data_IF_993321637495
#
_entry.id   IF_993321637495
#
_cell.length_a   1.000
_cell.length_b   1.000
_cell.length_c   1.000
_cell.angle_alpha   90.00
_cell.angle_beta   90.00
_cell.angle_gamma   90.00
#
_symmetry.space_group_name_H-M   'P 1'
#
loop_
_entity.id
_entity.type
_entity.pdbx_description
1 polymer ?
#
# COMPACT_ATOMS: atom_id res chain seq x y z
N UNK A 1 29.24 43.30 -18.86
CA UNK A 1 28.88 42.11 -20.03
C UNK A 1 27.80 41.05 -19.37
N UNK A 2 26.10 41.27 -20.28
CA UNK A 2 25.40 40.86 -19.86
C UNK A 2 25.32 39.19 -20.30
N UNK A 3 25.14 38.45 -19.20
CA UNK A 3 25.03 36.82 -19.91
C UNK A 3 23.41 37.02 -20.50
N UNK A 4 23.10 36.66 -21.75
CA UNK A 4 21.80 36.69 -21.88
C UNK A 4 21.42 34.76 -21.90
N UNK A 5 20.77 34.83 -21.05
CA UNK A 5 20.14 33.42 -20.78
C UNK A 5 19.11 32.86 -21.67
N UNK A 6 19.75 31.90 -22.93
CA UNK A 6 19.16 31.38 -23.27
C UNK A 6 18.06 30.81 -23.11
N UNK A 7 16.55 31.44 -23.43
CA UNK A 7 15.32 30.59 -23.07
C UNK A 7 15.26 29.31 -24.13
N UNK A 8 15.93 28.34 -24.26
CA UNK A 8 15.97 27.45 -25.18
C UNK A 8 15.03 25.74 -24.23
N UNK A 9 13.71 25.62 -25.03
CA UNK A 9 13.40 24.86 -25.40
C UNK A 9 12.60 23.95 -23.91
N UNK A 10 11.67 24.50 -23.07
CA UNK A 10 10.96 24.16 -22.84
C UNK A 10 9.71 23.46 -23.61
N UNK A 11 9.24 24.02 -24.51
CA UNK A 11 7.61 23.87 -25.26
C UNK A 11 7.83 22.62 -25.40
N UNK A 12 8.42 21.05 -25.71
CA UNK A 12 8.51 20.55 -26.61
C UNK A 12 8.24 19.15 -25.42
N UNK A 13 8.30 19.06 -24.07
CA UNK A 13 7.67 17.88 -23.82
C UNK A 13 6.23 18.16 -23.61
N UNK A 14 5.78 17.53 -24.34
CA UNK A 14 3.95 17.15 -24.64
C UNK A 14 3.35 15.83 -23.12
N UNK A 15 2.22 15.87 -23.19
CA UNK A 15 1.47 15.40 -22.16
C UNK A 15 2.16 13.68 -22.17
N UNK A 16 2.14 13.11 -23.39
CA UNK A 16 1.83 12.19 -23.70
C UNK A 16 3.74 11.52 -23.84
N UNK A 17 4.47 12.28 -23.92
CA UNK A 17 5.80 11.64 -24.14
C UNK A 17 6.19 11.11 -22.99
N UNK A 18 5.83 11.28 -21.60
CA UNK A 18 6.09 10.89 -20.07
C UNK A 18 5.98 9.62 -20.30
N UNK A 19 4.45 9.21 -20.08
CA UNK A 19 3.87 7.66 -20.56
C UNK A 19 4.57 6.79 -21.31
N UNK A 20 5.51 7.49 -22.17
CA UNK A 20 6.22 6.24 -23.46
C UNK A 20 7.84 6.11 -22.78
N UNK A 21 8.11 7.44 -21.94
CA UNK A 21 9.34 7.00 -21.37
C UNK A 21 9.18 6.10 -20.41
N UNK A 22 8.30 6.53 -19.32
CA UNK A 22 7.66 5.61 -17.96
C UNK A 22 7.54 4.29 -18.40
N UNK A 23 6.99 3.71 -19.59
CA UNK A 23 6.30 2.27 -20.17
C UNK A 23 7.96 1.78 -20.90
N UNK A 24 8.86 2.52 -21.29
CA UNK A 24 10.34 2.09 -21.34
C UNK A 24 11.13 1.34 -20.24
N UNK A 25 11.05 2.47 -19.10
CA UNK A 25 11.79 1.90 -17.69
C UNK A 25 10.97 0.55 -16.81
N UNK A 26 9.53 0.58 -17.56
CA UNK A 26 9.11 -0.67 -17.22
C UNK A 26 8.93 -2.09 -18.00
N UNK A 27 10.32 -1.80 -18.75
CA UNK A 27 10.76 -3.04 -19.53
C UNK A 27 12.29 -3.68 -18.75
N UNK A 28 12.41 -5.20 -18.67
CA UNK A 28 13.68 -5.65 -18.00
C UNK A 28 14.92 -5.72 -19.38
N UNK A 29 15.62 -4.59 -18.83
CA UNK A 29 16.39 -4.39 -20.26
C UNK A 29 17.13 -6.00 -20.74
N UNK A 30 17.45 -6.65 -19.64
CA UNK A 30 18.40 -7.84 -19.95
C UNK A 30 17.45 -9.01 -20.43
N UNK A 31 16.27 -9.19 -19.86
CA UNK A 31 15.11 -9.99 -20.23
C UNK A 31 14.08 -9.86 -21.35
N UNK A 32 14.17 -8.54 -21.90
CA UNK A 32 13.20 -8.31 -22.52
C UNK A 32 11.74 -8.21 -22.09
N UNK A 33 11.14 -8.56 -20.60
CA UNK A 33 10.24 -9.01 -19.84
C UNK A 33 9.68 -7.81 -19.29
N UNK A 34 8.63 -7.54 -18.91
CA UNK A 34 8.53 -6.26 -17.95
C UNK A 34 8.52 -6.69 -16.47
N UNK A 35 8.75 -5.68 -15.96
CA UNK A 35 9.42 -5.73 -14.76
C UNK A 35 8.21 -5.88 -13.58
N UNK A 36 8.05 -6.55 -12.31
CA UNK A 36 7.10 -6.56 -11.57
C UNK A 36 7.15 -5.07 -11.11
N UNK A 37 5.75 -5.13 -10.34
CA UNK A 37 5.62 -4.05 -9.87
C UNK A 37 6.38 -3.69 -8.52
N UNK A 38 7.05 -4.60 -7.99
CA UNK A 38 7.88 -4.44 -6.79
C UNK A 38 9.64 -3.65 -7.33
N UNK A 39 9.66 -3.82 -8.39
CA UNK A 39 10.90 -3.08 -8.99
C UNK A 39 10.55 -2.27 -9.73
N UNK A 40 9.43 -2.26 -10.05
CA UNK A 40 9.28 -1.02 -10.81
C UNK A 40 8.72 0.09 -9.79
N UNK A 41 8.38 -0.13 -8.89
CA UNK A 41 7.77 0.90 -8.40
C UNK A 41 8.81 1.77 -7.31
N UNK A 42 9.98 1.17 -6.93
CA UNK A 42 11.25 1.88 -7.11
C UNK A 42 11.79 2.93 -7.55
N UNK A 43 11.86 2.62 -8.97
CA UNK A 43 12.09 3.26 -10.42
C UNK A 43 11.27 4.75 -10.68
N UNK A 44 9.97 4.30 -10.25
CA UNK A 44 9.24 5.61 -10.53
C UNK A 44 8.89 6.53 -9.45
N UNK A 45 8.78 5.68 -8.03
CA UNK A 45 9.37 6.65 -7.02
C UNK A 45 10.63 7.49 -7.24
N UNK A 46 11.44 6.93 -7.56
CA UNK A 46 13.11 7.83 -7.96
C UNK A 46 12.91 8.74 -8.84
N UNK A 47 11.84 8.64 -9.98
CA UNK A 47 11.62 9.96 -11.09
C UNK A 47 10.70 10.60 -10.04
N UNK A 48 9.47 10.36 -9.60
CA UNK A 48 8.71 11.36 -8.84
C UNK A 48 9.81 12.28 -8.06
N UNK A 49 10.87 11.67 -7.44
CA UNK A 49 11.66 12.27 -6.34
C UNK A 49 12.51 13.69 -6.91
N UNK A 50 12.89 12.73 -8.32
CA UNK A 50 13.67 13.81 -9.47
C UNK A 50 12.90 15.01 -10.23
N UNK A 51 11.48 15.02 -10.48
CA UNK A 51 10.66 16.28 -11.21
C UNK A 51 10.58 16.94 -9.89
N UNK A 52 10.10 16.47 -8.18
CA UNK A 52 9.70 17.41 -7.33
C UNK A 52 11.08 18.38 -7.20
N UNK A 53 12.13 17.64 -7.31
CA UNK A 53 13.48 18.76 -6.92
C UNK A 53 13.48 19.17 -8.11
N UNK A 54 13.61 19.07 -9.40
CA UNK A 54 14.23 19.94 -10.38
C UNK A 54 12.81 20.92 -10.50
N UNK A 55 11.12 20.79 -10.03
CA UNK A 55 10.38 21.38 -10.13
C UNK A 55 10.55 22.63 -9.06
N UNK A 56 11.27 22.28 -7.62
CA UNK A 56 11.73 22.96 -6.66
C UNK A 56 12.62 24.01 -7.12
N UNK A 57 13.27 23.99 -7.57
CA UNK A 57 14.49 24.69 -8.29
C UNK A 57 14.00 25.53 -9.39
N UNK A 58 13.39 25.19 -10.27
CA UNK A 58 12.73 25.91 -11.63
C UNK A 58 11.52 27.06 -10.62
N UNK A 59 11.03 26.45 -9.96
CA UNK A 59 9.59 27.62 -9.30
C UNK A 59 10.03 28.35 -8.42
N UNK A 60 10.79 27.93 -7.73
CA UNK A 60 11.45 28.61 -6.15
C UNK A 60 12.31 29.65 -6.97
N UNK A 61 12.17 31.45 -7.03
CA UNK A 61 13.13 32.29 -7.00
C UNK A 61 14.09 31.95 -6.38
N UNK A 62 15.45 32.00 -6.39
CA UNK A 62 17.32 31.64 -6.40
C UNK A 62 17.16 32.73 -4.97
N UNK A 63 16.40 33.77 -5.63
CA UNK A 63 16.85 34.88 -3.82
C UNK A 63 15.67 35.09 -3.02
N UNK A 64 14.88 34.04 -2.77
CA UNK A 64 13.96 33.57 -2.34
C UNK A 64 12.68 34.47 -2.58
N UNK A 65 11.36 34.29 -1.90
CA UNK A 65 9.80 34.86 -2.18
C UNK A 65 9.90 36.28 -2.04
N UNK A 66 9.85 37.17 -2.71
CA UNK A 66 10.47 38.69 -2.36
C UNK A 66 8.67 39.02 -1.52
N UNK A 67 7.19 38.61 -2.10
CA UNK A 67 6.14 39.65 -2.17
C UNK A 67 4.97 38.08 -2.30
N UNK A 68 3.67 38.53 -1.94
CA UNK A 68 2.47 37.96 -2.46
C UNK A 68 2.10 38.14 -3.76
N UNK A 69 2.61 38.37 -5.03
CA UNK A 69 2.42 38.05 -6.28
C UNK A 69 3.67 36.97 -7.02
N UNK A 70 5.13 36.77 -6.08
CA UNK A 70 5.48 35.90 -6.50
C UNK A 70 5.33 34.64 -5.92
N UNK A 71 5.16 34.71 -4.76
CA UNK A 71 4.19 33.65 -4.02
C UNK A 71 2.91 32.99 -5.15
N UNK A 72 2.00 33.77 -5.46
CA UNK A 72 0.59 33.57 -5.98
C UNK A 72 1.08 32.89 -7.14
N UNK A 73 2.54 33.16 -8.11
CA UNK A 73 2.51 32.95 -9.70
C UNK A 73 3.00 31.22 -9.19
N UNK A 74 3.61 31.54 -8.09
CA UNK A 74 4.40 29.99 -7.55
C UNK A 74 3.28 29.22 -7.40
N UNK A 75 2.02 29.16 -6.58
CA UNK A 75 1.41 28.62 -6.55
C UNK A 75 0.30 28.26 -7.82
N UNK A 76 0.13 29.45 -8.45
CA UNK A 76 -0.41 28.92 -9.96
C UNK A 76 0.77 27.91 -10.86
N UNK A 77 1.96 28.08 -10.71
CA UNK A 77 2.67 27.29 -11.74
C UNK A 77 2.39 25.94 -10.93
N UNK A 78 2.68 25.53 -9.97
CA UNK A 78 2.48 24.23 -8.79
C UNK A 78 0.97 23.43 -9.34
N UNK A 79 0.43 24.52 -9.25
CA UNK A 79 -1.04 23.94 -9.93
C UNK A 79 -1.61 23.48 -11.03
N UNK A 80 -0.70 24.00 -12.00
CA UNK A 80 -0.38 23.73 -13.33
C UNK A 80 0.26 22.75 -13.35
N UNK A 81 1.27 22.37 -12.84
CA UNK A 81 2.20 21.44 -13.27
C UNK A 81 2.59 20.12 -12.45
N UNK A 82 2.33 20.57 -11.17
CA UNK A 82 2.57 19.91 -9.76
C UNK A 82 1.10 18.92 -8.98
N UNK A 83 -0.08 19.80 -9.30
CA UNK A 83 -0.83 19.15 -8.70
C UNK A 83 -1.33 17.80 -9.48
N UNK A 84 -2.32 17.11 -8.28
CA UNK A 84 -3.23 15.84 -8.33
C UNK A 84 -4.14 16.05 -9.56
N UNK A 85 -4.71 15.39 -10.49
CA UNK A 85 -6.14 15.40 -10.79
C UNK A 85 -5.81 16.44 -12.35
N UNK A 86 -5.15 16.65 -12.45
CA UNK A 86 -4.48 17.26 -14.39
C UNK A 86 -3.82 16.61 -15.00
N UNK A 87 -4.13 16.22 -15.93
CA UNK A 87 -3.47 15.66 -17.28
C UNK A 87 -2.26 16.04 -17.31
N UNK A 88 -1.50 16.02 -16.44
CA UNK A 88 0.02 16.70 -16.37
C UNK A 88 0.79 15.29 -15.96
N UNK A 89 2.14 15.22 -15.93
CA UNK A 89 3.48 14.18 -15.98
C UNK A 89 3.68 13.62 -14.70
N UNK A 90 4.04 14.72 -13.44
CA UNK A 90 3.84 14.11 -12.29
C UNK A 90 2.26 13.18 -11.67
N UNK A 91 1.05 14.11 -11.88
CA UNK A 91 -0.11 13.20 -11.59
C UNK A 91 -0.23 11.79 -12.59
N UNK A 92 0.54 11.57 -13.51
CA UNK A 92 0.16 10.02 -14.34
C UNK A 92 1.78 9.71 -13.43
N UNK A 93 2.60 9.76 -13.20
CA UNK A 93 3.69 9.01 -12.08
C UNK A 93 2.91 8.80 -11.36
N UNK A 94 2.34 9.58 -9.99
CA UNK A 94 1.60 9.29 -8.88
C UNK A 94 0.26 8.14 -8.99
N UNK A 95 -0.54 8.31 -10.02
CA UNK A 95 -1.30 7.47 -10.71
C UNK A 95 -0.93 6.20 -10.71
N UNK A 96 0.22 6.12 -11.38
CA UNK A 96 1.11 4.66 -11.69
C UNK A 96 1.48 3.86 -10.05
N UNK A 97 2.28 5.05 -9.62
CA UNK A 97 2.82 4.24 -8.28
C UNK A 97 1.63 3.98 -7.63
N UNK A 98 0.77 4.57 -7.36
CA UNK A 98 0.07 4.06 -6.84
C UNK A 98 -1.04 2.29 -7.03
N UNK A 99 -1.06 2.68 -8.73
CA UNK A 99 -1.52 0.95 -8.93
C UNK A 99 -0.51 -0.03 -8.76
N UNK A 100 0.49 0.44 -8.73
CA UNK A 100 1.74 -0.58 -8.65
C UNK A 100 1.72 -1.11 -7.22
N UNK A 101 1.66 -0.19 -6.37
CA UNK A 101 1.21 -0.26 -5.02
C UNK A 101 0.34 -1.24 -4.53
N UNK A 102 -1.13 -1.20 -5.37
CA UNK A 102 -1.97 -2.09 -5.37
C UNK A 102 -2.02 -3.54 -5.98
N UNK A 103 -1.27 -3.19 -6.88
CA UNK A 103 -0.71 -4.80 -7.59
C UNK A 103 0.35 -5.55 -6.40
N UNK A 104 1.50 -4.67 -6.02
CA UNK A 104 2.50 -4.92 -5.21
C UNK A 104 1.65 -6.22 -3.84
N UNK A 105 0.17 -4.91 -2.97
CA UNK A 105 -0.17 -5.23 -2.00
C UNK A 105 -1.10 -6.46 -2.11
N UNK A 106 -1.77 -6.34 -3.53
CA UNK A 106 -2.53 -7.74 -3.70
C UNK A 106 -1.38 -8.96 -3.89
N UNK A 107 -0.35 -8.74 -4.60
CA UNK A 107 0.48 -9.78 -4.91
C UNK A 107 0.83 -10.50 -3.32
N UNK A 108 1.32 -9.44 -2.47
CA UNK A 108 1.33 -10.11 -1.09
C UNK A 108 0.39 -11.09 -0.66
N UNK A 109 -0.65 -10.70 -0.42
CA UNK A 109 -1.77 -11.58 0.15
C UNK A 109 -1.74 -12.78 -0.67
N UNK A 110 -1.60 -12.76 -2.10
CA UNK A 110 -1.70 -13.84 -3.21
C UNK A 110 -0.68 -14.84 -2.99
N UNK A 111 0.41 -14.61 -2.45
CA UNK A 111 1.52 -15.23 -2.02
C UNK A 111 1.78 -16.00 -0.65
N UNK A 112 0.54 -15.36 -0.03
CA UNK A 112 0.65 -15.62 1.64
C UNK A 112 -0.53 -16.45 1.85
N UNK A 113 -1.24 -16.75 1.89
CA UNK A 113 -2.56 -17.31 1.86
C UNK A 113 -3.08 -18.59 0.68
N UNK A 114 -3.19 -19.86 0.47
CA UNK A 114 -3.78 -20.19 -0.55
C UNK A 114 -4.20 -21.92 0.11
N UNK A 115 -5.10 -22.75 -0.91
CA UNK A 115 -5.37 -24.01 -0.25
C UNK A 115 -4.81 -24.76 -1.22
N UNK A 116 -4.48 -25.74 -0.53
CA UNK A 116 -3.60 -26.75 -1.03
C UNK A 116 -4.09 -28.21 -0.42
N UNK A 117 -4.03 -29.17 -1.36
CA UNK A 117 -4.94 -30.62 -1.09
C UNK A 117 -6.21 -30.75 -1.02
N UNK A 118 -7.05 -30.29 -2.17
CA UNK A 118 -8.19 -30.41 -2.17
C UNK A 118 -9.02 -29.38 -0.75
N UNK A 119 -8.25 -28.35 -0.47
CA UNK A 119 -8.67 -27.62 0.66
C UNK A 119 -8.94 -28.26 2.02
N UNK A 120 -7.83 -29.07 2.16
CA UNK A 120 -7.41 -30.02 3.53
C UNK A 120 -6.47 -28.99 4.08
N UNK A 121 -5.63 -28.74 3.41
CA UNK A 121 -4.22 -27.78 3.99
C UNK A 121 -3.93 -26.42 3.41
N UNK A 122 -4.34 -25.41 4.63
CA UNK A 122 -3.89 -24.10 4.55
C UNK A 122 -2.23 -23.77 4.30
N UNK A 123 -1.75 -23.33 3.05
CA UNK A 123 -0.99 -22.62 3.01
C UNK A 123 -0.53 -21.14 3.34
N UNK A 124 0.14 -20.84 4.52
CA UNK A 124 0.34 -20.00 5.00
C UNK A 124 1.81 -19.13 5.20
N UNK A 125 2.21 -18.11 4.34
CA UNK A 125 3.38 -17.77 4.06
C UNK A 125 4.54 -19.17 3.74
N UNK A 126 4.36 -20.07 3.00
CA UNK A 126 5.01 -21.57 3.06
C UNK A 126 5.23 -22.34 4.15
N UNK A 127 4.51 -22.02 5.51
CA UNK A 127 4.11 -23.04 6.50
C UNK A 127 2.71 -23.57 5.85
N UNK A 128 2.89 -25.10 6.17
CA UNK A 128 1.51 -25.75 5.96
C UNK A 128 0.87 -26.10 7.11
N UNK A 129 -0.23 -25.81 7.15
CA UNK A 129 -0.94 -26.10 8.40
C UNK A 129 -2.26 -26.81 8.03
N UNK A 130 -2.58 -28.14 8.64
CA UNK A 130 -4.08 -29.03 7.99
C UNK A 130 -4.76 -28.26 9.08
N UNK A 131 -6.26 -28.26 8.38
CA UNK A 131 -7.43 -27.57 8.74
C UNK A 131 -8.01 -28.43 10.01
N UNK A 132 -7.18 -29.75 10.30
CA UNK A 132 -7.34 -30.77 11.39
C UNK A 132 -6.77 -30.27 12.38
N UNK A 133 -5.42 -30.08 12.34
CA UNK A 133 -4.22 -29.41 13.44
C UNK A 133 -4.89 -28.01 13.39
N UNK A 134 -5.73 -26.79 12.65
CA UNK A 134 -6.19 -25.73 12.70
C UNK A 134 -7.07 -26.13 13.81
N UNK A 135 -7.91 -26.90 13.65
CA UNK A 135 -9.47 -26.77 14.33
C UNK A 135 -9.17 -27.24 15.57
N UNK A 136 -7.83 -28.24 16.08
CA UNK A 136 -7.54 -28.88 16.88
C UNK A 136 -6.72 -27.97 17.90
N UNK A 137 -6.15 -26.48 17.63
CA UNK A 137 -5.70 -26.01 17.84
C UNK A 137 -6.62 -24.38 18.88
N UNK A 138 -7.53 -24.26 17.63
CA UNK A 138 -8.91 -23.49 18.43
C UNK A 138 -9.60 -23.91 19.05
N UNK A 139 -9.99 -25.16 19.01
CA UNK A 139 -10.58 -26.29 20.51
C UNK A 139 -9.95 -25.76 21.69
N UNK A 140 -8.43 -26.61 21.46
CA UNK A 140 -7.55 -26.03 22.83
C UNK A 140 -7.42 -25.04 23.42
N UNK A 141 -7.20 -23.61 22.32
CA UNK A 141 -7.57 -22.29 22.66
C UNK A 141 -8.31 -22.23 23.60
N UNK A 142 -9.81 -22.37 22.91
CA UNK A 142 -11.10 -22.10 24.02
C UNK A 142 -11.43 -22.91 25.13
N UNK A 143 -10.64 -24.24 24.89
CA UNK A 143 -10.79 -25.26 26.45
C UNK A 143 -9.22 -24.60 27.30
N UNK A 144 -8.74 -23.98 26.75
CA UNK A 144 -7.50 -23.05 27.94
C UNK A 144 -8.24 -21.39 28.30
N UNK A 145 -9.16 -20.91 27.40
CA UNK A 145 -9.71 -19.85 27.78
C UNK A 145 -10.79 -19.85 28.78
N UNK A 146 -11.66 -20.94 28.72
CA UNK A 146 -12.08 -21.32 29.81
C UNK A 146 -11.66 -21.99 31.03
N UNK A 147 -11.19 -22.91 31.02
CA UNK A 147 -9.74 -22.82 32.22
C UNK A 147 -9.50 -21.82 32.96
N UNK A 148 -9.06 -20.53 32.52
CA UNK A 148 -8.58 -20.15 32.82
C UNK A 148 -9.62 -18.62 33.57
N UNK A 149 -10.56 -18.75 32.82
CA UNK A 149 -11.64 -17.97 33.10
C UNK A 149 -12.56 -18.88 34.64
N UNK A 150 -12.48 -20.03 34.63
CA UNK A 150 -13.31 -20.54 35.95
C UNK A 150 -11.84 -20.82 37.03
N UNK A 151 -10.91 -20.54 36.67
CA UNK A 151 -9.87 -20.49 37.47
C UNK A 151 -9.89 -19.41 38.22
N UNK A 152 -9.87 -18.35 37.43
CA UNK A 152 -9.10 -16.43 37.80
C UNK A 152 -10.53 -15.89 38.13
N UNK A 153 -11.54 -15.97 37.27
CA UNK A 153 -12.67 -14.98 37.68
C UNK A 153 -13.85 -15.70 38.36
N UNK A 154 -14.22 -17.36 38.27
CA UNK A 154 -15.09 -17.82 39.25
C UNK A 154 -14.50 -18.20 40.35
N UNK A 155 -13.25 -18.33 40.56
CA UNK A 155 -12.38 -19.22 41.91
C UNK A 155 -12.54 -20.75 41.99
N UNK A 156 -13.15 -21.47 40.81
CA UNK A 156 -14.01 -23.13 40.97
C UNK A 156 -12.59 -23.71 39.88
N UNK A 157 -11.92 -24.50 40.83
CA UNK A 157 -10.44 -24.64 39.71
C UNK A 157 -10.91 -26.18 39.44
N UNK A 158 -12.59 -27.39 40.16
CA UNK A 158 -12.98 -28.17 40.05
C UNK A 158 -14.05 -28.14 38.63
N UNK A 159 -13.71 -29.36 37.75
CA UNK A 159 -14.39 -29.42 36.93
C UNK A 159 -15.85 -29.45 37.20
N UNK A 160 -15.82 -30.73 37.87
CA UNK A 160 -17.17 -30.94 38.88
C UNK A 160 -18.03 -29.91 39.23
N UNK A 161 -17.65 -28.83 39.05
CA UNK A 161 -18.01 -27.50 40.39
C UNK A 161 -18.61 -26.39 38.97
N UNK A 162 -17.98 -26.62 37.88
CA UNK A 162 -18.39 -25.51 37.00
C UNK A 162 -20.00 -25.89 36.61
N UNK A 163 -20.59 -24.49 35.86
CA UNK A 163 -21.86 -24.39 35.57
C UNK A 163 -21.95 -25.19 34.45
N UNK A 164 -22.62 -25.87 34.19
CA UNK A 164 -22.98 -26.37 32.86
C UNK A 164 -24.29 -26.07 32.70
N UNK A 165 -24.40 -24.75 31.96
CA UNK A 165 -25.72 -24.62 31.12
C UNK A 165 -26.23 -25.19 29.83
N UNK A 166 -27.53 -25.65 29.22
CA UNK A 166 -27.57 -26.28 28.17
C UNK A 166 -28.72 -24.87 27.54
N UNK A 167 -28.30 -24.00 27.34
CA UNK A 167 -28.65 -22.97 26.63
C UNK A 167 -29.81 -22.74 25.75
N UNK A 168 -30.17 -24.05 24.87
CA UNK A 168 -31.56 -24.78 24.59
C UNK A 168 -32.58 -24.45 25.24
N UNK A 169 -31.77 -24.98 26.60
CA UNK A 169 -33.23 -25.09 27.71
C UNK A 169 -33.94 -24.03 28.81
N UNK A 170 -32.56 -23.07 28.59
CA UNK A 170 -32.84 -21.66 29.20
C UNK A 170 -34.08 -20.74 28.23
N UNK A 171 -35.26 -20.55 29.39
CA UNK A 171 -36.52 -19.93 28.91
C UNK A 171 -35.81 -18.78 30.00
N UNK A 172 -36.50 -17.23 29.16
CA UNK A 172 -36.36 -16.11 29.60
C UNK A 172 -37.21 -16.02 30.30
N UNK A 173 -36.93 -15.60 31.56
CA UNK A 173 -38.31 -15.10 32.88
C UNK A 173 -38.20 -13.50 32.44
N UNK A 174 -38.33 -12.68 31.32
CA UNK A 174 -38.57 -11.39 31.82
C UNK A 174 -39.96 -11.06 31.29
N UNK A 175 -41.06 -11.16 32.44
CA UNK A 175 -42.12 -11.03 32.25
C UNK A 175 -42.30 -9.37 33.03
#
# INVERSE_FOLDING_TARGET
MTMHRQNSRIDSFTPLDAPHFMAILGIHAKLGTLREAQDYSYILTGLVYCVRVISLDLLLPSKGLRGIPEIQNFRDQRRKYLQDGLMGVLPSMISLLAYAKSIVTDYSNFGSIFWAEGNRVLVFKGARIAIDNFRAMVENAIHEAEDLIWLTLMSTPRETDRLELNIIDLSDDMS
#
